data_IF_896702430814
#
_entry.id   IF_896702430814
#
_cell.length_a   1.000
_cell.length_b   1.000
_cell.length_c   1.000
_cell.angle_alpha   90.00
_cell.angle_beta   90.00
_cell.angle_gamma   90.00
#
_symmetry.space_group_name_H-M   'P 1'
#
loop_
_entity.id
_entity.type
_entity.pdbx_description
1 polymer ?
#
# COMPACT_ATOMS: atom_id res chain seq x y z
N UNK A 1 -4.72 -7.66 -16.09
CA UNK A 1 -3.66 -7.81 -15.63
C UNK A 1 -2.76 -6.44 -15.04
N UNK A 2 -1.94 -5.71 -16.17
CA UNK A 2 -1.18 -4.73 -16.15
C UNK A 2 -2.04 -3.43 -14.86
N UNK A 3 -3.54 -2.83 -15.03
CA UNK A 3 -3.96 -2.27 -14.29
C UNK A 3 -4.55 -2.78 -12.76
N UNK A 4 -4.29 -4.15 -12.92
CA UNK A 4 -4.39 -4.85 -11.21
C UNK A 4 -3.19 -4.43 -11.14
N UNK A 5 -2.38 -4.89 -11.00
CA UNK A 5 -0.64 -4.75 -10.78
C UNK A 5 -0.17 -3.78 -10.18
N UNK A 6 -0.65 -2.97 -11.37
CA UNK A 6 -0.61 -1.21 -11.06
C UNK A 6 -0.79 -0.56 -9.60
N UNK A 7 -1.84 -1.24 -9.05
CA UNK A 7 -2.90 -0.88 -7.91
C UNK A 7 -2.17 -0.82 -6.67
N UNK A 8 -1.59 -2.01 -6.33
CA UNK A 8 -0.51 -2.73 -5.20
C UNK A 8 0.81 -1.53 -5.29
N UNK A 9 1.22 -1.65 -6.40
CA UNK A 9 2.76 -0.91 -6.91
C UNK A 9 2.25 0.92 -6.36
N UNK A 10 1.18 1.57 -6.97
CA UNK A 10 1.04 2.81 -6.90
C UNK A 10 0.30 3.28 -5.44
N UNK A 11 -0.09 2.46 -4.61
CA UNK A 11 -0.93 2.06 -3.62
C UNK A 11 0.53 2.23 -2.47
N UNK A 12 1.73 1.76 -3.01
CA UNK A 12 2.79 1.62 -2.04
C UNK A 12 3.64 2.48 -2.03
N UNK A 13 3.46 4.03 -3.25
CA UNK A 13 3.95 4.71 -3.47
C UNK A 13 3.53 6.16 -2.16
N UNK A 14 1.89 6.04 -1.67
CA UNK A 14 2.10 7.05 -1.06
C UNK A 14 1.24 6.40 -0.05
N UNK A 15 1.71 7.14 1.43
CA UNK A 15 1.08 6.40 2.59
C UNK A 15 -0.41 6.72 2.24
N UNK A 16 -1.12 7.99 2.01
CA UNK A 16 -2.72 7.91 1.40
C UNK A 16 -3.05 6.84 0.38
N UNK A 17 -2.61 6.04 0.09
CA UNK A 17 -2.89 5.08 -1.65
C UNK A 17 -3.65 3.96 -0.93
N UNK A 18 -3.66 3.46 0.32
CA UNK A 18 -4.45 2.18 0.65
C UNK A 18 -5.24 2.68 2.17
N UNK A 19 -6.04 2.03 2.37
CA UNK A 19 -6.72 2.14 3.94
C UNK A 19 -5.23 1.57 4.93
N UNK A 20 -4.71 0.38 4.85
CA UNK A 20 -4.00 -0.36 5.75
C UNK A 20 -2.35 0.29 5.86
N UNK A 21 -2.50 1.84 4.99
CA UNK A 21 -1.00 2.00 4.98
C UNK A 21 -0.91 3.20 6.23
N UNK A 22 -1.88 4.13 6.25
CA UNK A 22 -2.00 4.33 7.97
C UNK A 22 -2.12 3.55 8.95
N UNK A 23 -2.65 2.15 8.93
CA UNK A 23 -2.56 1.17 9.90
C UNK A 23 -0.85 0.81 9.99
N UNK A 24 -0.04 0.32 8.86
CA UNK A 24 1.32 0.26 9.10
C UNK A 24 1.58 1.40 9.76
N UNK A 25 1.36 2.77 9.36
CA UNK A 25 2.45 4.09 10.39
C UNK A 25 1.81 4.30 11.33
N UNK A 26 0.39 4.14 11.71
CA UNK A 26 0.07 3.70 13.57
C UNK A 26 1.00 3.30 14.15
N UNK A 27 0.96 1.25 13.94
CA UNK A 27 1.52 0.26 14.23
C UNK A 27 2.76 0.38 14.37
N UNK A 28 3.87 1.22 13.39
CA UNK A 28 5.01 1.26 13.26
C UNK A 28 5.73 2.14 14.58
N UNK A 29 5.01 3.32 14.98
CA UNK A 29 4.83 4.13 16.02
C UNK A 29 4.59 4.05 17.32
N UNK A 30 3.29 2.94 17.74
CA UNK A 30 2.99 1.81 18.75
C UNK A 30 3.85 0.68 18.84
N UNK A 31 3.72 -0.10 17.69
CA UNK A 31 4.78 -1.07 18.38
C UNK A 31 6.22 -1.20 18.27
N UNK A 32 7.09 -0.30 17.54
CA UNK A 32 8.30 -0.56 17.21
C UNK A 32 8.60 1.05 17.18
N UNK A 33 8.09 1.83 17.35
CA UNK A 33 8.64 3.30 18.00
C UNK A 33 9.21 3.78 16.96
N UNK A 34 8.81 3.58 15.52
CA UNK A 34 9.44 4.14 14.38
C UNK A 34 8.40 4.88 13.79
N UNK A 35 8.35 6.72 13.91
CA UNK A 35 7.36 7.65 13.03
C UNK A 35 7.88 7.51 11.39
N UNK A 36 6.77 7.04 10.91
CA UNK A 36 6.60 7.17 9.15
C UNK A 36 6.08 8.43 9.02
N UNK A 37 6.09 9.77 8.36
CA UNK A 37 5.13 10.14 8.01
C UNK A 37 5.46 10.08 6.41
N UNK A 38 4.22 11.21 5.97
CA UNK A 38 3.60 11.05 4.48
C UNK A 38 5.07 11.10 3.56
N UNK A 39 5.83 12.07 3.96
CA UNK A 39 7.57 12.92 2.93
C UNK A 39 7.95 12.03 3.46
N UNK A 40 7.91 11.21 4.64
CA UNK A 40 9.53 9.76 4.60
C UNK A 40 9.40 8.83 3.68
N UNK A 41 8.04 8.43 4.21
CA UNK A 41 7.03 7.57 3.52
C UNK A 41 7.47 7.38 1.41
N UNK A 42 6.88 8.57 1.44
CA UNK A 42 6.72 8.65 -0.13
C UNK A 42 8.46 8.77 -0.91
N UNK A 43 9.11 9.68 -0.47
CA UNK A 43 10.82 9.41 -0.28
C UNK A 43 11.29 7.84 -0.33
N UNK A 44 11.04 7.05 0.48
CA UNK A 44 11.77 5.61 0.76
C UNK A 44 10.89 4.89 -0.48
N UNK A 45 9.82 4.79 -0.82
CA UNK A 45 9.11 4.27 -1.55
C UNK A 45 9.24 4.62 -2.96
N UNK A 46 9.70 5.86 -3.23
CA UNK A 46 9.77 6.44 -4.74
C UNK A 46 10.90 5.38 -6.12
N UNK A 47 11.86 5.44 -5.29
CA UNK A 47 12.88 4.36 -6.29
C UNK A 47 12.48 2.74 -6.10
N UNK A 48 12.23 1.96 -5.81
CA UNK A 48 11.74 0.65 -5.59
C UNK A 48 10.36 0.56 -6.32
N UNK A 49 9.70 1.54 -6.17
CA UNK A 49 8.30 1.33 -6.86
C UNK A 49 8.02 1.73 -7.94
N UNK A 50 9.03 2.83 -8.34
CA UNK A 50 8.83 3.63 -9.35
C UNK A 50 9.79 2.53 -10.83
N UNK A 51 10.75 1.51 -10.14
CA UNK A 51 11.22 0.62 -10.96
C UNK A 51 10.29 -0.60 -10.89
N UNK A 52 9.14 -1.17 -10.20
CA UNK A 52 8.38 -1.48 -10.32
C UNK A 52 7.49 -1.11 -11.61
N UNK A 53 6.71 -0.18 -11.37
CA UNK A 53 5.65 0.64 -11.93
C UNK A 53 6.14 0.68 -13.40
N UNK A 54 7.58 1.32 -13.77
CA UNK A 54 7.82 1.16 -15.11
C UNK A 54 8.23 -0.38 -15.49
N UNK A 55 8.95 -1.25 -15.04
CA UNK A 55 9.13 -3.02 -15.26
C UNK A 55 7.57 -3.71 -15.62
N UNK A 56 7.05 -3.41 -15.22
CA UNK A 56 5.82 -4.05 -14.85
C UNK A 56 4.60 -4.24 -16.33
N UNK A 57 4.64 -3.15 -16.94
CA UNK A 57 4.25 -3.38 -18.50
C UNK A 57 4.85 -4.58 -19.38
N UNK A 58 6.45 -4.32 -19.29
CA UNK A 58 7.63 -5.01 -20.00
C UNK A 58 7.04 -6.60 -19.50
N UNK A 59 6.90 -6.61 -18.46
CA UNK A 59 6.73 -8.30 -17.63
C UNK A 59 5.13 -8.87 -18.23
N UNK A 60 4.68 -8.31 -18.12
CA UNK A 60 3.29 -8.31 -18.01
C UNK A 60 3.02 -8.74 -19.49
N UNK A 61 3.51 -7.92 -20.56
CA UNK A 61 3.31 -8.10 -21.90
C UNK A 61 4.17 -9.13 -22.16
N UNK A 62 5.29 -9.66 -21.55
CA UNK A 62 6.04 -11.06 -22.07
C UNK A 62 5.39 -11.58 -21.66
N UNK A 63 5.06 -12.58 -20.18
CA UNK A 63 4.18 -13.23 -19.73
C UNK A 63 2.79 -13.46 -20.05
N UNK A 64 2.13 -12.60 -20.76
CA UNK A 64 0.61 -12.54 -21.32
C UNK A 64 0.35 -13.40 -22.27
N UNK A 65 1.63 -12.52 -23.19
CA UNK A 65 1.45 -12.66 -24.79
C UNK A 65 0.03 -12.66 -25.56
N UNK A 66 -0.62 -10.90 -25.24
CA UNK A 66 -1.49 -10.38 -25.70
C UNK A 66 -1.99 -10.83 -27.22
N UNK A 67 -3.25 -11.26 -27.07
CA UNK A 67 -3.70 -11.39 -28.23
C UNK A 67 -3.99 -10.24 -29.63
N UNK A 68 -4.34 -9.05 -28.89
CA UNK A 68 -4.27 -7.70 -29.39
C UNK A 68 -3.15 -7.14 -29.32
N UNK A 69 -2.07 -6.78 -30.04
CA UNK A 69 -0.70 -6.35 -29.92
C UNK A 69 -1.17 -4.57 -30.40
N UNK A 70 -2.51 -4.28 -30.84
CA UNK A 70 -2.44 -2.70 -31.13
C UNK A 70 -4.27 -3.24 -31.07
N UNK A 71 -4.28 -1.59 -30.65
CA UNK A 71 -5.99 -1.46 -30.39
C UNK A 71 -5.54 0.51 -30.72
N UNK A 72 -5.71 0.40 -32.19
CA UNK A 72 -5.87 1.71 -33.11
C UNK A 72 -7.19 2.38 -32.36
N UNK A 73 -8.05 2.04 -32.56
CA UNK A 73 -9.47 2.27 -31.62
C UNK A 73 -9.52 3.06 -30.45
N UNK A 74 -8.95 2.69 -29.54
CA UNK A 74 -8.92 3.00 -28.22
C UNK A 74 -8.83 4.48 -27.94
N UNK A 75 -8.16 4.74 -28.76
CA UNK A 75 -8.09 6.57 -29.26
C UNK A 75 -8.80 7.16 -29.30
N UNK A 76 -9.92 6.59 -30.62
CA UNK A 76 -10.74 7.41 -31.10
C UNK A 76 -12.08 6.79 -29.86
N UNK A 77 -12.17 5.98 -29.36
CA UNK A 77 -13.35 5.86 -28.20
C UNK A 77 -12.56 6.91 -27.14
N UNK A 78 -11.71 6.56 -26.46
CA UNK A 78 -10.85 7.67 -25.64
C UNK A 78 -11.71 9.19 -25.90
N UNK A 79 -11.41 9.69 -26.95
CA UNK A 79 -11.72 10.78 -27.59
C UNK A 79 -13.16 11.28 -27.78
N UNK A 80 -14.11 10.00 -28.37
CA UNK A 80 -15.54 10.30 -28.09
C UNK A 80 -15.96 10.44 -26.85
N UNK A 81 -15.72 9.52 -25.65
CA UNK A 81 -15.97 9.40 -24.31
C UNK A 81 -15.82 10.96 -24.04
N UNK A 82 -14.59 11.73 -23.73
CA UNK A 82 -14.31 12.86 -22.84
C UNK A 82 -15.25 13.94 -24.29
N UNK A 83 -15.40 13.44 -25.28
CA UNK A 83 -16.67 14.64 -25.96
C UNK A 83 -17.71 15.05 -25.33
N UNK A 84 -18.55 13.59 -24.88
CA UNK A 84 -19.64 13.15 -24.23
C UNK A 84 -19.65 13.50 -22.63
N UNK A 85 -18.44 13.50 -22.16
CA UNK A 85 -18.31 13.90 -21.04
C UNK A 85 -18.07 15.50 -20.63
N UNK A 86 -18.09 16.15 -21.74
CA UNK A 86 -18.30 17.78 -22.08
C UNK A 86 -17.21 18.48 -20.98
N UNK A 87 -16.93 19.86 -21.03
CA UNK A 87 -16.31 20.80 -20.41
C UNK A 87 -16.17 20.17 -18.68
N UNK A 88 -15.20 20.28 -18.38
CA UNK A 88 -15.00 19.89 -16.53
C UNK A 88 -16.18 20.97 -16.05
N UNK A 89 -16.98 20.40 -15.21
CA UNK A 89 -17.96 21.34 -14.42
C UNK A 89 -17.49 21.82 -12.79
N UNK A 90 -17.92 23.09 -12.32
CA UNK A 90 -17.67 23.80 -11.23
C UNK A 90 -17.20 22.91 -9.92
N UNK A 91 -18.33 21.98 -9.40
CA UNK A 91 -17.66 21.04 -8.66
C UNK A 91 -16.81 20.09 -8.85
N UNK A 92 -16.37 19.97 -10.31
CA UNK A 92 -15.10 18.59 -10.14
C UNK A 92 -14.04 19.39 -10.69
N UNK A 93 -13.77 21.02 -10.18
CA UNK A 93 -12.75 21.60 -10.20
C UNK A 93 -12.80 22.01 -8.83
N UNK A 94 -13.40 22.47 -7.82
CA UNK A 94 -13.29 22.63 -6.83
C UNK A 94 -12.50 21.10 -5.86
N UNK A 95 -13.12 19.98 -6.44
CA UNK A 95 -12.52 18.80 -6.11
C UNK A 95 -10.89 18.52 -6.60
N UNK A 96 -11.21 18.88 -7.95
CA UNK A 96 -9.39 19.06 -8.37
C UNK A 96 -8.45 19.77 -7.41
N UNK A 97 -8.75 20.98 -7.39
CA UNK A 97 -8.53 22.42 -6.23
C UNK A 97 -8.22 21.45 -5.38
N UNK A 98 -9.02 21.28 -4.21
CA UNK A 98 -8.94 20.59 -3.07
C UNK A 98 -7.91 19.29 -3.17
N UNK A 99 -7.85 18.40 -4.12
CA UNK A 99 -6.77 17.28 -4.16
C UNK A 99 -5.74 17.93 -4.11
N UNK A 100 -5.25 18.87 -5.27
CA UNK A 100 -4.07 19.87 -5.58
C UNK A 100 -3.12 20.07 -3.90
N UNK A 101 -4.18 21.00 -3.50
CA UNK A 101 -3.82 21.72 -2.33
C UNK A 101 -3.69 20.54 -1.41
N UNK A 102 -3.97 19.42 -1.16
CA UNK A 102 -3.93 18.38 0.02
C UNK A 102 -2.66 17.69 -0.35
N UNK A 103 -2.32 17.30 -1.62
CA UNK A 103 -0.95 16.86 -2.45
C UNK A 103 -0.15 17.69 -2.07
N UNK A 104 -0.41 19.27 -2.12
CA UNK A 104 1.00 20.12 -1.89
C UNK A 104 1.09 19.97 0.16
N UNK A 105 0.27 20.11 0.50
CA UNK A 105 0.23 19.88 1.90
C UNK A 105 0.93 18.42 2.51
N UNK A 106 0.69 17.57 1.88
CA UNK A 106 0.96 15.84 2.11
C UNK A 106 2.68 16.22 1.75
N UNK A 107 3.15 16.85 0.55
CA UNK A 107 4.52 16.19 -0.20
C UNK A 107 4.96 17.67 0.65
N UNK A 108 4.79 18.65 1.46
CA UNK A 108 5.51 20.04 2.14
C UNK A 108 5.29 19.19 3.60
N UNK A 109 5.00 18.60 4.06
CA UNK A 109 4.94 17.93 5.39
C UNK A 109 6.24 17.82 6.66
N UNK A 110 7.06 17.66 5.32
CA UNK A 110 8.51 17.06 6.29
C UNK A 110 9.48 18.91 6.52
N UNK A 111 8.64 19.75 5.75
CA UNK A 111 9.17 21.12 6.00
C UNK A 111 7.79 21.89 6.89
N UNK A 112 7.37 21.78 6.72
CA UNK A 112 5.58 22.59 7.41
C UNK A 112 5.35 21.85 9.10
N UNK A 113 5.99 20.68 8.91
CA UNK A 113 5.10 19.92 10.02
C UNK A 113 3.44 19.66 10.39
N UNK A 114 3.33 20.06 8.93
CA UNK A 114 1.54 20.06 8.89
C UNK A 114 1.44 18.65 9.63
N UNK A 115 0.71 18.16 10.43
CA UNK A 115 -0.08 16.35 10.40
C UNK A 115 -0.96 16.28 9.26
N UNK A 116 -0.45 15.10 8.63
CA UNK A 116 -1.43 14.26 7.33
C UNK A 116 -3.16 14.26 7.77
N UNK A 117 -3.28 14.15 8.76
CA UNK A 117 -5.02 13.61 9.27
C UNK A 117 -4.98 14.79 9.20
N UNK A 118 -4.47 16.23 9.53
CA UNK A 118 -5.43 17.28 9.69
C UNK A 118 -5.56 18.09 8.18
N UNK A 119 -4.98 17.74 7.33
CA UNK A 119 -4.86 17.99 5.67
C UNK A 119 -5.86 17.37 5.35
N UNK A 120 -5.98 16.22 5.66
CA UNK A 120 -7.49 15.32 5.00
C UNK A 120 -8.40 15.67 5.68
N UNK A 121 -8.79 16.45 6.94
CA UNK A 121 -9.87 16.82 7.05
C UNK A 121 -9.82 18.48 6.64
N UNK A 122 -8.75 19.45 6.64
CA UNK A 122 -8.56 20.28 5.97
C UNK A 122 -9.50 20.28 4.68
N UNK A 123 -9.22 19.35 3.63
CA UNK A 123 -9.41 18.53 2.62
C UNK A 123 -11.51 18.72 2.46
N UNK A 124 -11.73 17.53 3.35
CA UNK A 124 -12.99 17.04 3.92
C UNK A 124 -13.91 18.96 3.78
N UNK A 125 -13.59 19.25 4.70
CA UNK A 125 -14.05 20.79 5.24
C UNK A 125 -13.89 21.71 4.76
N UNK A 126 -13.03 22.06 3.41
CA UNK A 126 -13.29 22.42 1.71
C UNK A 126 -14.38 22.30 1.17
N UNK A 127 -14.26 21.02 0.71
CA UNK A 127 -15.18 20.35 -0.27
C UNK A 127 -16.51 20.43 0.28
N UNK A 128 -16.91 20.45 1.37
CA UNK A 128 -18.07 20.76 2.19
C UNK A 128 -18.42 22.44 2.03
N UNK A 129 -17.79 23.35 2.30
CA UNK A 129 -17.52 24.98 2.69
C UNK A 129 -17.65 25.12 1.10
N UNK A 130 -17.17 24.82 -0.12
CA UNK A 130 -17.23 24.75 -1.10
C UNK A 130 -18.47 23.97 -1.64
N UNK A 131 -19.07 23.49 -1.28
CA UNK A 131 -20.55 22.63 -1.70
C UNK A 131 -19.78 21.55 -3.02
N UNK A 132 -18.87 21.68 -2.89
CA UNK A 132 -18.51 20.80 -3.85
C UNK A 132 -19.17 18.94 -3.14
N UNK A 133 -19.08 18.84 -1.93
CA UNK A 133 -19.80 17.36 -1.47
C UNK A 133 -21.06 18.37 -0.54
N UNK A 134 -21.98 17.21 -0.17
CA UNK A 134 -23.27 17.85 0.81
C UNK A 134 -22.95 16.21 2.32
N UNK A 135 -23.36 16.91 2.69
CA UNK A 135 -23.16 15.83 4.37
C UNK A 135 -24.03 14.73 3.97
N UNK A 136 -25.24 14.96 3.14
CA UNK A 136 -25.95 13.91 3.21
C UNK A 136 -25.27 12.92 2.42
N UNK A 137 -23.65 13.24 1.47
CA UNK A 137 -23.17 12.08 0.59
C UNK A 137 -22.71 11.79 1.47
N UNK A 138 -22.04 12.27 2.34
CA UNK A 138 -21.30 11.30 3.29
C UNK A 138 -21.71 10.52 4.13
N UNK A 139 -23.06 10.82 4.59
CA UNK A 139 -24.24 10.18 5.36
C UNK A 139 -24.35 8.65 4.66
N UNK A 140 -24.71 8.61 3.33
CA UNK A 140 -25.03 7.90 2.39
C UNK A 140 -23.83 7.03 1.95
N UNK A 141 -22.80 7.59 2.16
CA UNK A 141 -21.51 6.59 1.92
C UNK A 141 -21.12 5.30 2.78
N UNK A 142 -22.35 4.07 2.97
CA UNK A 142 -22.18 2.82 3.59
C UNK A 142 -20.49 2.36 3.51
N UNK A 143 -19.98 2.52 2.66
CA UNK A 143 -18.93 1.55 3.00
C UNK A 143 -17.85 2.40 3.43
N UNK A 144 -17.89 3.83 3.46
CA UNK A 144 -16.98 4.58 4.51
C UNK A 144 -17.39 4.64 5.96
N UNK A 145 -18.21 4.82 6.26
CA UNK A 145 -18.94 4.29 7.86
C UNK A 145 -18.95 2.74 8.05
N UNK A 146 -18.97 1.82 7.30
CA UNK A 146 -18.56 0.49 7.61
C UNK A 146 -17.01 0.48 7.92
N UNK A 147 -16.10 0.96 6.66
CA UNK A 147 -14.46 1.08 7.21
C UNK A 147 -14.12 1.95 8.63
N UNK A 148 -14.94 2.79 8.65
CA UNK A 148 -14.87 3.35 10.48
C UNK A 148 -14.71 2.66 11.11
N UNK A 149 -15.76 2.11 10.86
CA UNK A 149 -16.30 0.85 12.35
C UNK A 149 -15.21 -0.60 12.76
N UNK A 150 -14.95 -1.02 11.49
CA UNK A 150 -14.25 -2.34 11.54
C UNK A 150 -12.74 -1.91 11.67
N UNK A 151 -12.52 -0.48 11.28
CA UNK A 151 -10.53 -0.57 11.13
C UNK A 151 -9.86 -0.15 12.49
N UNK A 152 -11.32 1.09 13.09
CA UNK A 152 -11.04 1.35 14.31
C UNK A 152 -11.11 0.29 15.76
N UNK A 153 -12.11 -0.86 15.30
CA UNK A 153 -12.38 -2.60 16.16
C UNK A 153 -10.73 -2.76 15.94
N UNK A 154 -10.03 -2.80 14.38
CA UNK A 154 -8.68 -3.82 14.19
C UNK A 154 -7.73 -2.84 14.76
N UNK A 155 -7.32 -2.06 15.00
CA UNK A 155 -6.37 -0.76 15.48
C UNK A 155 -6.87 -1.14 16.99
N UNK A 156 -7.49 -0.80 17.34
CA UNK A 156 -7.81 -1.74 18.75
C UNK A 156 -7.69 -2.24 19.79
N UNK A 157 -7.71 -3.55 18.86
CA UNK A 157 -7.48 -4.82 19.33
C UNK A 157 -5.71 -5.01 19.07
N UNK A 158 -5.45 -4.74 17.75
CA UNK A 158 -4.15 -4.42 17.60
C UNK A 158 -3.22 -3.95 18.66
N UNK A 159 -3.11 -2.79 19.17
CA UNK A 159 -2.96 -2.04 20.24
C UNK A 159 -2.74 -2.83 21.51
N UNK A 160 -4.00 -3.74 21.86
CA UNK A 160 -4.23 -4.27 22.69
C UNK A 160 -3.42 -5.43 22.92
N UNK A 161 -2.80 -5.97 22.14
CA UNK A 161 -2.02 -7.19 22.09
C UNK A 161 -1.18 -6.77 21.94
N UNK A 162 -0.22 -5.62 21.23
CA UNK A 162 0.70 -5.19 21.75
C UNK A 162 1.10 -4.98 23.12
N UNK A 163 0.00 -4.43 24.09
CA UNK A 163 0.24 -3.85 25.31
C UNK A 163 0.48 -4.65 26.06
N UNK A 164 -0.26 -6.13 25.41
CA UNK A 164 -0.35 -6.58 26.88
C UNK A 164 0.75 -8.19 26.51
N UNK A 165 1.92 -7.35 25.64
CA UNK A 165 2.94 -8.57 25.59
C UNK A 165 3.03 -9.34 24.39
N UNK A 166 1.88 -9.63 23.66
CA UNK A 166 2.06 -10.66 22.51
C UNK A 166 2.61 -10.80 21.52
N UNK A 167 2.96 -9.84 21.09
CA UNK A 167 3.73 -9.15 19.93
C UNK A 167 5.21 -9.62 20.67
N UNK A 168 5.74 -9.16 21.98
CA UNK A 168 7.11 -9.67 22.42
C UNK A 168 7.27 -11.16 22.33
N UNK A 169 6.33 -12.14 23.40
CA UNK A 169 5.96 -13.17 23.47
C UNK A 169 6.56 -13.85 21.55
N UNK A 170 5.70 -13.43 20.76
CA UNK A 170 5.67 -14.12 19.27
C UNK A 170 7.07 -14.07 18.69
N UNK A 171 7.90 -12.78 18.82
CA UNK A 171 9.08 -12.64 18.38
C UNK A 171 9.57 -13.25 19.34
N UNK A 172 9.95 -13.37 20.23
CA UNK A 172 10.83 -14.37 20.87
C UNK A 172 11.01 -15.84 20.56
N UNK A 173 10.00 -16.51 20.37
CA UNK A 173 9.63 -17.32 19.52
C UNK A 173 10.09 -17.95 18.29
N UNK A 174 10.31 -16.80 17.36
CA UNK A 174 10.38 -16.62 16.20
C UNK A 174 11.93 -16.51 16.47
N UNK A 175 12.48 -15.84 16.68
CA UNK A 175 14.23 -15.16 17.15
C UNK A 175 14.87 -16.66 17.55
N UNK A 176 14.33 -17.12 18.26
CA UNK A 176 14.72 -18.57 18.68
C UNK A 176 14.92 -19.76 17.92
N UNK A 177 14.06 -20.00 16.95
CA UNK A 177 13.62 -20.88 15.51
C UNK A 177 14.63 -20.07 14.41
N UNK A 178 15.14 -18.24 14.54
CA UNK A 178 15.80 -18.06 13.16
C UNK A 178 17.72 -18.12 14.39
N UNK A 179 17.54 -18.46 15.58
CA UNK A 179 18.84 -18.29 15.87
C UNK A 179 19.88 -18.51 14.87
N UNK A 180 21.03 -17.85 15.14
CA UNK A 180 22.22 -18.12 14.78
C UNK A 180 22.33 -17.30 12.93
N UNK A 181 21.45 -16.75 12.85
CA UNK A 181 21.49 -16.23 11.30
C UNK A 181 21.77 -14.45 10.81
N UNK A 182 22.06 -14.29 10.53
CA UNK A 182 22.74 -12.60 10.20
C UNK A 182 21.45 -11.96 9.96
N UNK A 183 21.27 -10.33 10.43
CA UNK A 183 20.62 -10.08 9.89
C UNK A 183 19.58 -9.60 9.09
N UNK A 184 20.11 -9.53 7.71
CA UNK A 184 20.17 -9.38 6.20
C UNK A 184 19.32 -10.71 5.98
N UNK A 185 19.86 -12.08 6.25
CA UNK A 185 19.40 -13.25 5.95
C UNK A 185 17.96 -13.46 7.02
N UNK A 186 17.63 -13.06 8.58
CA UNK A 186 16.60 -13.37 8.82
C UNK A 186 15.24 -11.87 7.96
N UNK A 187 15.83 -10.85 7.81
CA UNK A 187 15.06 -10.18 7.00
C UNK A 187 15.14 -10.60 5.56
N UNK A 188 15.45 -10.69 4.76
CA UNK A 188 14.70 -11.79 3.59
C UNK A 188 13.75 -12.50 3.90
N UNK A 189 14.32 -13.68 4.68
CA UNK A 189 13.20 -15.01 5.14
C UNK A 189 11.96 -14.02 5.44
N UNK A 190 12.23 -13.08 6.74
CA UNK A 190 10.97 -12.83 7.06
C UNK A 190 9.91 -12.02 6.28
N UNK A 191 10.81 -11.55 5.05
CA UNK A 191 10.00 -10.51 3.92
C UNK A 191 9.56 -11.39 3.01
N UNK A 192 9.93 -12.20 2.62
CA UNK A 192 9.46 -13.41 1.64
C UNK A 192 7.85 -13.69 2.24
N UNK A 193 8.41 -14.81 3.70
CA UNK A 193 7.34 -15.06 4.53
C UNK A 193 6.07 -13.99 4.84
N UNK A 194 6.29 -12.86 4.99
CA UNK A 194 5.33 -11.97 5.42
C UNK A 194 4.13 -11.96 4.14
N UNK A 195 4.97 -11.64 2.39
CA UNK A 195 4.21 -11.72 1.36
C UNK A 195 3.43 -12.51 1.13
N UNK A 196 3.91 -13.67 1.39
CA UNK A 196 3.06 -15.30 1.04
C UNK A 196 2.10 -15.71 2.12
N UNK A 197 2.17 -15.44 3.25
CA UNK A 197 1.55 -15.84 4.28
C UNK A 197 0.16 -14.92 3.83
N UNK A 198 0.34 -14.23 3.25
CA UNK A 198 -1.05 -13.47 2.65
C UNK A 198 -2.20 -14.89 2.30
N UNK A 199 -1.91 -15.52 1.38
CA UNK A 199 -2.36 -16.50 1.10
C UNK A 199 -3.85 -16.88 1.79
N UNK A 200 -3.48 -17.11 3.22
CA UNK A 200 -4.50 -17.67 4.28
C UNK A 200 -5.04 -16.12 5.18
N UNK A 201 -4.98 -14.67 4.52
CA UNK A 201 -5.53 -13.71 4.71
C UNK A 201 -6.73 -13.23 4.05
N UNK A 202 -8.28 -13.09 4.70
CA UNK A 202 -9.18 -12.53 3.31
C UNK A 202 -8.71 -11.09 3.25
N UNK A 203 -8.21 -10.49 4.12
CA UNK A 203 -7.66 -8.93 3.96
C UNK A 203 -6.75 -8.36 3.94
N UNK A 204 -6.67 -7.60 3.72
CA UNK A 204 -4.60 -6.91 3.58
C UNK A 204 -4.79 -6.34 4.99
N UNK A 205 -6.12 -5.69 5.74
CA UNK A 205 -6.04 -4.85 6.68
C UNK A 205 -5.60 -6.05 7.79
N UNK A 206 -6.26 -7.29 7.91
CA UNK A 206 -6.56 -8.02 8.70
C UNK A 206 -5.02 -8.44 8.98
N UNK A 207 -4.05 -9.13 7.95
CA UNK A 207 -2.95 -9.34 7.95
C UNK A 207 -2.22 -8.31 7.96
N UNK A 208 -1.84 -6.77 8.19
CA UNK A 208 -1.29 -5.90 8.80
C UNK A 208 -1.48 -5.88 10.24
N UNK A 209 -2.67 -6.07 10.62
CA UNK A 209 -3.01 -6.40 12.10
C UNK A 209 -2.14 -6.78 12.69
N UNK A 210 -2.44 -8.58 12.34
CA UNK A 210 -2.21 -9.71 12.30
C UNK A 210 -0.36 -9.85 12.86
N UNK A 211 0.25 -9.40 11.88
CA UNK A 211 1.65 -10.06 11.07
C UNK A 211 2.64 -8.82 11.19
N UNK A 212 2.23 -7.83 10.86
CA UNK A 212 2.86 -6.44 10.97
C UNK A 212 3.97 -5.92 11.84
N UNK A 213 3.51 -5.83 13.10
CA UNK A 213 4.82 -5.60 14.24
C UNK A 213 5.16 -6.96 14.47
N UNK A 214 4.64 -8.15 14.62
CA UNK A 214 5.37 -9.31 15.28
C UNK A 214 6.74 -9.34 14.00
N UNK A 215 6.22 -9.54 12.58
CA UNK A 215 7.40 -10.05 11.86
C UNK A 215 8.05 -8.52 12.50
N UNK A 216 8.20 -7.32 12.02
CA UNK A 216 8.61 -6.16 12.02
C UNK A 216 9.85 -6.42 13.14
N UNK A 217 9.21 -6.81 14.56
CA UNK A 217 9.87 -6.86 15.55
C UNK A 217 11.28 -8.32 15.60
N UNK A 218 10.56 -9.10 15.14
CA UNK A 218 11.83 -10.42 14.96
C UNK A 218 13.15 -9.55 13.85
N UNK A 219 12.81 -9.15 12.59
CA UNK A 219 14.05 -8.92 11.98
C UNK A 219 14.67 -7.52 12.75
N UNK A 220 14.31 -6.45 13.71
CA UNK A 220 14.64 -5.58 14.33
C UNK A 220 15.12 -6.40 15.54
N UNK A 221 14.94 -7.49 16.19
CA UNK A 221 15.74 -7.90 17.23
C UNK A 221 16.97 -8.75 16.36
N UNK A 222 16.84 -9.47 15.28
CA UNK A 222 18.12 -9.72 14.84
C UNK A 222 18.88 -9.07 14.56
N UNK A 223 18.94 -7.65 14.20
CA UNK A 223 19.70 -6.13 14.42
C UNK A 223 19.37 -5.27 13.29
N UNK A 224 17.97 -5.74 12.54
CA UNK A 224 17.79 -5.02 11.33
C UNK A 224 17.94 -3.35 11.79
N UNK A 225 18.10 -2.36 11.04
CA UNK A 225 17.36 -1.33 11.21
C UNK A 225 16.00 -0.53 11.42
N UNK A 226 15.54 -0.41 12.33
CA UNK A 226 14.05 -0.36 12.42
C UNK A 226 13.59 0.79 11.25
N UNK A 227 13.82 2.00 10.93
CA UNK A 227 13.12 2.72 10.24
C UNK A 227 12.97 1.68 8.59
N UNK A 228 14.31 1.05 8.17
CA UNK A 228 14.21 0.30 7.11
C UNK A 228 13.00 -0.52 7.47
N UNK A 229 13.29 -1.57 8.34
CA UNK A 229 12.49 -2.57 8.61
C UNK A 229 10.81 -2.17 8.30
N UNK A 230 10.53 -1.43 9.11
CA UNK A 230 8.93 -0.73 9.08
C UNK A 230 8.73 -0.14 7.70
N UNK A 231 9.48 0.34 7.16
CA UNK A 231 8.76 0.93 5.76
C UNK A 231 8.89 -0.21 4.57
N UNK A 232 9.95 -1.18 4.69
CA UNK A 232 9.99 -2.58 4.25
C UNK A 232 8.74 -2.95 4.41
N UNK A 233 8.24 -3.59 4.94
CA UNK A 233 7.13 -3.92 5.67
C UNK A 233 5.64 -3.24 5.24
N UNK A 234 5.84 -2.28 5.43
CA UNK A 234 4.86 -1.42 5.18
C UNK A 234 4.08 -1.39 3.62
N UNK A 235 5.79 -1.13 2.68
CA UNK A 235 5.68 -1.09 1.11
C UNK A 235 5.20 -2.96 0.96
N UNK A 236 5.30 -4.02 1.49
CA UNK A 236 4.93 -5.08 1.33
C UNK A 236 3.68 -5.52 1.58
N UNK A 237 3.48 -4.36 2.75
CA UNK A 237 1.60 -4.48 3.09
C UNK A 237 1.01 -4.04 1.43
N UNK A 238 1.36 -3.49 0.75
CA UNK A 238 0.44 -3.23 -0.29
C UNK A 238 1.10 -4.44 -1.32
N UNK A 239 2.17 -4.53 -1.97
CA UNK A 239 2.31 -5.79 -2.49
C UNK A 239 1.99 -7.15 -2.18
N UNK A 240 1.31 -7.37 -1.30
CA UNK A 240 1.04 -8.77 -0.82
C UNK A 240 -0.16 -8.86 -1.41
N UNK A 241 -1.11 -7.87 -1.81
CA UNK A 241 -2.83 -8.52 -1.91
C UNK A 241 -2.70 -8.08 -4.19
N UNK A 242 -1.51 -7.91 -4.25
CA UNK A 242 -1.45 -8.49 -5.68
C UNK A 242 -1.54 -10.04 -6.07
N UNK A 243 -1.26 -10.47 -5.08
CA UNK A 243 -1.03 -11.60 -5.47
C UNK A 243 -2.40 -13.13 -5.12
N UNK A 244 -3.63 -12.15 -4.90
CA UNK A 244 -4.83 -12.98 -4.50
C UNK A 244 -5.98 -11.85 -5.34
N UNK A 245 -7.57 -12.26 -5.73
CA UNK A 245 -8.24 -11.52 -6.13
C UNK A 245 -9.34 -11.18 -5.45
N UNK A 246 -9.01 -11.69 -3.93
CA UNK A 246 -9.65 -11.54 -2.99
C UNK A 246 -9.26 -10.43 -1.56
N UNK A 247 -7.94 -10.12 -1.57
CA UNK A 247 -7.67 -9.69 -0.81
C UNK A 247 -7.25 -7.75 -0.82
N UNK A 248 -7.94 -7.18 -1.71
CA UNK A 248 -8.29 -5.61 -1.93
C UNK A 248 -9.72 -5.63 -3.10
N UNK A 249 -10.21 -4.12 -2.99
CA UNK A 249 -11.07 -4.31 -3.65
C UNK A 249 -11.03 -3.99 -4.97
N UNK A 250 -10.33 -3.75 -5.63
CA UNK A 250 -9.90 -3.62 -6.90
C UNK A 250 -9.81 -5.66 -7.43
N UNK A 251 -9.56 -6.40 -6.30
CA UNK A 251 -9.42 -7.94 -7.00
C UNK A 251 -10.09 -8.42 -7.38
N UNK A 252 -11.43 -8.70 -7.11
CA UNK A 252 -12.59 -9.26 -7.46
C UNK A 252 -13.48 -8.56 -8.63
N UNK A 253 -13.13 -7.03 -8.92
CA UNK A 253 -13.06 -6.31 -10.04
C UNK A 253 -12.66 -6.61 -11.45
N UNK A 254 -11.20 -6.92 -11.38
CA UNK A 254 -10.47 -7.24 -12.10
C UNK A 254 -10.28 -8.71 -13.24
N UNK A 255 -10.71 -9.93 -11.39
CA UNK A 255 -10.92 -10.93 -11.72
C UNK A 255 -11.96 -11.64 -12.10
N UNK A 256 -12.94 -10.61 -11.57
CA UNK A 256 -14.47 -11.29 -12.02
C UNK A 256 -14.73 -10.60 -13.67
N UNK A 257 -13.83 -9.73 -14.51
CA UNK A 257 -14.13 -9.70 -15.67
C UNK A 257 -13.74 -10.96 -16.81
N UNK A 258 -13.73 -12.18 -16.38
CA UNK A 258 -13.32 -13.18 -16.58
C UNK A 258 -12.06 -13.62 -17.82
N UNK A 259 -11.46 -12.61 -17.89
CA UNK A 259 -9.94 -12.58 -18.58
C UNK A 259 -9.19 -13.55 -18.37
N UNK A 260 -9.10 -14.43 -16.76
CA UNK A 260 -8.23 -15.04 -16.65
C UNK A 260 -8.30 -16.21 -16.01
N UNK A 261 -8.06 -17.43 -15.91
CA UNK A 261 -8.53 -18.53 -15.61
C UNK A 261 -7.60 -18.70 -14.13
N UNK A 262 -8.76 -19.11 -12.99
CA UNK A 262 -7.21 -19.23 -11.46
C UNK A 262 -6.51 -19.39 -11.57
N UNK A 263 -5.37 -20.46 -12.28
CA UNK A 263 -4.50 -21.08 -11.82
C UNK A 263 -3.10 -20.23 -12.51
N UNK A 264 -3.79 -19.23 -13.92
CA UNK A 264 -3.03 -18.72 -14.60
C UNK A 264 -3.30 -17.19 -13.82
N UNK A 265 -3.83 -16.85 -13.41
CA UNK A 265 -4.16 -15.53 -12.33
C UNK A 265 -2.60 -15.56 -11.37
N UNK A 266 -3.18 -16.76 -10.21
CA UNK A 266 -1.99 -16.80 -9.46
C UNK A 266 -0.25 -16.79 -9.73
N UNK A 267 -0.02 -17.59 -10.82
CA UNK A 267 0.89 -18.00 -11.52
C UNK A 267 1.90 -16.94 -12.19
N UNK A 268 0.87 -16.18 -12.53
CA UNK A 268 1.47 -14.37 -13.15
C UNK A 268 1.53 -13.70 -11.77
N UNK A 269 0.25 -13.48 -10.79
CA UNK A 269 0.50 -12.64 -9.95
C UNK A 269 2.10 -12.95 -8.96
N UNK A 270 2.08 -14.35 -8.48
CA UNK A 270 3.21 -14.75 -7.93
C UNK A 270 4.74 -14.28 -8.57
N UNK A 271 4.71 -14.71 -10.03
CA UNK A 271 5.83 -13.87 -10.47
C UNK A 271 6.54 -12.44 -10.58
N UNK A 272 5.21 -11.63 -10.93
CA UNK A 272 5.11 -9.87 -10.26
C UNK A 272 5.56 -9.85 -9.65
N UNK A 273 4.74 -10.45 -8.32
CA UNK A 273 5.01 -9.61 -6.80
C UNK A 273 6.41 -10.69 -6.59
N UNK A 274 6.94 -11.72 -6.91
CA UNK A 274 7.84 -12.02 -6.48
C UNK A 274 9.28 -11.16 -7.10
N UNK A 275 8.89 -10.58 -8.03
CA UNK A 275 9.67 -9.95 -8.85
C UNK A 275 10.06 -8.20 -8.12
N UNK A 276 8.58 -7.95 -7.72
CA UNK A 276 8.40 -6.48 -7.08
C UNK A 276 9.49 -6.44 -5.59
N UNK A 277 9.08 -7.80 -5.16
CA UNK A 277 10.04 -8.04 -3.43
C UNK A 277 11.11 -7.91 -3.52
N UNK A 278 12.01 -8.65 -5.29
CA UNK A 278 12.99 -8.68 -5.29
C UNK A 278 13.77 -7.18 -5.36
N UNK A 279 12.55 -6.75 -6.22
CA UNK A 279 13.27 -4.97 -6.31
C UNK A 279 13.32 -3.99 -5.11
N UNK A 280 12.65 -4.22 -4.17
CA UNK A 280 12.16 -3.72 -2.74
C UNK A 280 14.21 -4.46 -2.41
N UNK A 281 14.20 -5.69 -2.19
CA UNK A 281 15.27 -6.05 -1.45
C UNK A 281 16.53 -5.37 -1.72
N UNK A 282 16.69 -5.48 -3.27
CA UNK A 282 17.51 -4.98 -3.93
C UNK A 282 18.06 -3.18 -4.20
N UNK A 283 17.23 -3.25 -4.56
CA UNK A 283 17.27 -1.06 -5.09
C UNK A 283 16.71 -0.47 -4.21
N UNK A 284 15.49 -1.02 -3.22
CA UNK A 284 15.04 -0.53 -1.88
C UNK A 284 15.91 -0.29 -0.75
N UNK A 285 16.79 -1.14 -0.47
CA UNK A 285 18.04 -0.97 0.33
C UNK A 285 19.09 -0.02 -0.33
N UNK A 286 19.80 -0.29 -1.08
CA UNK A 286 20.45 0.58 -1.64
C UNK A 286 20.21 2.05 -1.50
N UNK A 287 18.54 2.35 -1.80
CA UNK A 287 17.96 3.58 -2.07
C UNK A 287 18.24 3.83 -0.58
N UNK A 288 17.45 3.76 0.27
CA UNK A 288 17.22 3.73 1.67
C UNK A 288 19.06 3.90 2.26
N UNK A 289 19.87 3.12 2.37
CA UNK A 289 21.00 3.81 2.78
C UNK A 289 21.77 5.28 2.38
N UNK A 290 21.00 5.26 0.87
CA UNK A 290 21.49 6.45 0.01
C UNK A 290 20.48 8.12 0.99
N UNK A 291 20.02 7.78 1.45
CA UNK A 291 18.84 9.03 2.33
C UNK A 291 18.92 8.28 3.95
N UNK A 292 20.04 7.94 4.22
CA UNK A 292 20.24 7.75 5.59
C UNK A 292 19.08 7.11 6.23
N UNK A 293 18.25 6.11 5.87
CA UNK A 293 17.37 5.80 6.81
C UNK A 293 18.23 4.62 7.48
N UNK A 294 19.54 3.72 7.07
CA UNK A 294 20.31 3.23 7.63
C UNK A 294 21.51 3.05 7.35
#
# INVERSE_FOLDING_TARGET
MTCFQFTPITGALFMTGMAANPLCAQLAKDGLGVELTWGSWFLAALVPAMICFIALPLLTFKFMDPELKRTPQARVMGREELKKMGPMGRQELLVAVGFILALIGWGTSLITGFNANAIGLGLVAFLFVSGAVQWRDVLNDKAAWDTVVWFGAIISLATGLTKLGFVKWMSLGFASSLGGLDWVTTFLILGFAYIYLHYVFATASGHVAAMYVPFASVAIAAGAPAPMVAICFAIFSNFMWGITEYAGGPGPIYFGQGYFERPRFYKINFCIVTFCVLVVFSSGMLWWKAIGLY
#
